data_IF_152346765399
#
_entry.id   IF_152346765399
#
_cell.length_a   1.000
_cell.length_b   1.000
_cell.length_c   1.000
_cell.angle_alpha   90.00
_cell.angle_beta   90.00
_cell.angle_gamma   90.00
#
_symmetry.space_group_name_H-M   'P 1'
#
loop_
_entity.id
_entity.type
_entity.pdbx_description
1 polymer ?
#
# COMPACT_ATOMS: atom_id res chain seq x y z
N UNK A 1 9.29 10.82 12.27
CA UNK A 1 7.84 10.92 12.39
C UNK A 1 7.54 10.08 13.61
N UNK A 2 6.02 11.19 14.83
CA UNK A 2 6.10 10.11 16.08
C UNK A 2 6.04 8.33 15.23
N UNK A 3 6.17 7.49 16.03
CA UNK A 3 5.97 6.26 15.64
C UNK A 3 5.03 5.77 17.20
N UNK A 4 3.98 4.97 16.72
CA UNK A 4 3.11 4.10 17.80
C UNK A 4 3.18 2.80 17.64
N UNK A 5 3.79 1.90 18.29
CA UNK A 5 4.22 0.11 18.20
C UNK A 5 3.11 -0.55 18.80
N UNK A 6 2.66 -1.52 18.06
CA UNK A 6 1.65 -2.00 18.72
C UNK A 6 1.12 -3.33 17.56
N UNK A 7 0.24 -4.39 18.31
CA UNK A 7 -0.67 -5.18 17.25
C UNK A 7 -1.72 -4.80 16.28
N UNK A 8 -1.73 -4.49 15.76
CA UNK A 8 -3.54 -4.41 14.85
C UNK A 8 -4.53 -5.23 14.71
N UNK A 9 -3.95 -6.47 15.52
CA UNK A 9 -5.14 -7.65 16.51
C UNK A 9 -5.34 -7.19 17.64
N UNK A 10 -4.72 -5.80 18.24
CA UNK A 10 -4.65 -5.88 19.57
C UNK A 10 -5.60 -4.54 20.15
N UNK A 11 -7.41 -4.62 20.10
CA UNK A 11 -8.13 -3.85 19.91
C UNK A 11 -7.90 -2.68 20.86
N UNK A 12 -7.32 -2.97 22.87
CA UNK A 12 -7.09 -2.01 23.11
C UNK A 12 -6.25 -1.00 22.59
N UNK A 13 -5.12 -1.52 21.84
CA UNK A 13 -3.79 -0.34 21.09
C UNK A 13 -5.05 0.09 19.89
N UNK A 14 -5.81 -0.48 19.08
CA UNK A 14 -6.64 0.45 18.40
C UNK A 14 -7.71 1.58 19.22
N UNK A 15 -8.26 1.20 20.56
CA UNK A 15 -8.81 1.83 20.95
C UNK A 15 -8.09 2.96 21.65
N UNK A 16 -6.84 2.80 21.71
CA UNK A 16 -5.71 3.94 22.48
C UNK A 16 -5.61 5.14 21.25
N UNK A 17 -6.26 4.74 19.81
CA UNK A 17 -6.03 5.43 18.86
C UNK A 17 -7.47 6.79 19.04
N UNK A 18 -7.23 7.87 18.78
CA UNK A 18 -8.35 8.93 18.70
C UNK A 18 -8.87 8.30 16.99
N UNK A 19 -9.73 7.52 17.01
CA UNK A 19 -10.44 6.99 15.24
C UNK A 19 -10.98 8.00 15.36
N UNK A 20 -12.18 8.69 16.11
CA UNK A 20 -12.99 9.31 15.87
C UNK A 20 -12.49 10.92 15.50
N UNK A 21 -11.50 11.31 15.30
CA UNK A 21 -10.70 12.85 14.44
C UNK A 21 -10.20 12.39 13.40
N UNK A 22 -9.74 10.72 13.35
CA UNK A 22 -9.23 9.98 12.18
C UNK A 22 -9.89 10.71 10.53
N UNK A 23 -8.44 11.08 9.76
CA UNK A 23 -8.91 11.69 8.45
C UNK A 23 -8.31 10.66 7.35
N UNK A 24 -7.20 10.14 8.02
CA UNK A 24 -6.95 9.06 6.63
C UNK A 24 -6.28 7.99 7.38
N UNK A 25 -6.72 6.61 6.66
CA UNK A 25 -5.50 5.30 7.60
C UNK A 25 -5.14 4.58 5.87
N UNK A 26 -3.75 4.56 5.62
CA UNK A 26 -3.35 3.43 5.38
C UNK A 26 -2.32 2.56 5.84
N UNK A 27 -2.82 1.33 5.52
CA UNK A 27 -2.43 -0.27 5.36
C UNK A 27 -1.93 -0.88 4.75
N UNK A 28 -0.42 -1.02 4.79
CA UNK A 28 0.61 -1.56 3.74
C UNK A 28 0.82 -2.82 4.07
N UNK A 29 -0.09 -4.05 5.10
CA UNK A 29 0.23 -4.95 5.01
C UNK A 29 -0.89 -5.77 4.30
N UNK A 30 0.02 -6.66 3.48
CA UNK A 30 -0.74 -7.43 2.81
C UNK A 30 -2.19 -8.60 2.87
N UNK A 31 -2.08 -8.97 4.28
CA UNK A 31 -2.90 -9.51 4.85
C UNK A 31 -4.22 -9.03 5.12
N UNK A 32 -5.27 -9.98 4.11
CA UNK A 32 -6.85 -9.77 3.95
C UNK A 32 -7.64 -9.64 5.27
N UNK A 33 -7.08 -10.69 6.43
CA UNK A 33 -8.04 -10.91 7.73
C UNK A 33 -7.62 -9.63 8.58
N UNK A 34 -6.37 -9.23 8.39
CA UNK A 34 -5.97 -8.03 9.17
C UNK A 34 -6.15 -6.29 8.82
N UNK A 35 -6.59 -6.76 7.68
CA UNK A 35 -7.15 -5.59 6.96
C UNK A 35 -8.69 -5.14 7.44
N UNK A 36 -9.30 -6.32 7.16
CA UNK A 36 -10.57 -6.50 7.40
C UNK A 36 -10.96 -5.96 9.05
N UNK A 37 -9.99 -6.66 9.94
CA UNK A 37 -10.08 -5.84 10.90
C UNK A 37 -10.10 -4.41 11.28
N UNK A 38 -8.90 -4.32 10.70
CA UNK A 38 -8.77 -2.27 10.82
C UNK A 38 -9.98 -1.81 10.37
N UNK A 39 -10.71 -1.98 8.76
CA UNK A 39 -11.33 -1.56 8.30
C UNK A 39 -12.69 -1.90 9.00
N UNK A 40 -13.43 -2.69 9.62
CA UNK A 40 -14.34 -3.21 10.54
C UNK A 40 -14.18 -1.99 11.66
N UNK A 41 -12.76 -2.55 12.68
CA UNK A 41 -12.51 -1.34 13.73
C UNK A 41 -12.97 0.32 13.72
N UNK A 42 -12.73 0.80 12.77
CA UNK A 42 -12.68 1.94 12.14
C UNK A 42 -13.81 2.66 11.83
N UNK A 43 -14.84 1.83 10.82
CA UNK A 43 -15.72 2.42 10.19
C UNK A 43 -17.00 1.75 11.44
N UNK A 44 -16.19 0.85 12.64
CA UNK A 44 -17.48 1.47 13.99
C UNK A 44 -17.49 2.49 14.44
N UNK A 45 -15.95 3.38 14.81
CA UNK A 45 -16.13 4.44 14.86
C UNK A 45 -16.77 5.52 13.99
N UNK A 46 -15.90 5.85 13.05
CA UNK A 46 -15.41 6.66 12.03
C UNK A 46 -15.97 6.49 10.58
N UNK A 47 -16.82 6.97 10.19
CA UNK A 47 -17.36 6.29 8.70
C UNK A 47 -16.70 7.40 7.82
N UNK A 48 -16.40 8.53 7.94
CA UNK A 48 -15.93 9.45 6.83
C UNK A 48 -14.10 9.57 6.89
N UNK A 49 -13.41 8.81 7.59
CA UNK A 49 -12.03 8.65 7.54
C UNK A 49 -12.00 8.00 6.00
N UNK A 50 -11.00 8.34 5.49
CA UNK A 50 -10.45 7.69 4.05
C UNK A 50 -9.66 6.72 4.55
N UNK A 51 -9.97 5.22 3.82
CA UNK A 51 -9.31 3.89 4.00
C UNK A 51 -8.85 3.72 2.87
N UNK A 52 -7.22 3.42 3.00
CA UNK A 52 -6.26 2.86 1.75
C UNK A 52 -5.63 1.85 2.17
N UNK A 53 -5.83 0.55 1.61
CA UNK A 53 -5.30 -0.70 2.56
C UNK A 53 -4.58 -1.48 0.87
N UNK A 54 -3.70 -2.42 1.18
CA UNK A 54 -3.21 -3.11 0.51
C UNK A 54 -3.77 -4.41 0.71
N UNK A 55 -3.71 -5.13 -0.39
CA UNK A 55 -4.07 -6.67 -1.13
C UNK A 55 -3.01 -7.72 -2.19
N UNK A 56 -3.11 -8.63 -1.79
CA UNK A 56 -2.31 -9.49 -2.66
C UNK A 56 -2.80 -10.28 -3.94
N UNK A 57 -4.32 -10.29 -3.69
CA UNK A 57 -5.18 -10.80 -4.43
C UNK A 57 -6.29 -9.99 -5.10
N UNK A 58 -6.70 -10.29 -6.52
CA UNK A 58 -8.09 -9.61 -6.67
C UNK A 58 -9.01 -9.76 -6.11
N UNK A 59 -9.42 -11.12 -6.32
CA UNK A 59 -10.17 -11.73 -4.99
C UNK A 59 -10.38 -10.79 -3.57
N UNK A 60 -9.62 -10.47 -2.55
CA UNK A 60 -9.05 -10.02 -1.77
C UNK A 60 -9.39 -8.69 -1.98
N UNK A 61 -8.69 -7.67 -2.81
CA UNK A 61 -8.41 -6.63 -3.27
C UNK A 61 -10.15 -6.32 -3.14
N UNK A 62 -11.23 -6.88 -4.04
CA UNK A 62 -12.89 -6.46 -4.07
C UNK A 62 -13.60 -7.03 -2.79
N UNK A 63 -12.97 -7.59 -2.14
CA UNK A 63 -13.70 -7.91 -0.64
C UNK A 63 -13.25 -6.91 0.09
N UNK A 64 -12.10 -6.40 0.42
CA UNK A 64 -12.04 -5.04 0.82
C UNK A 64 -12.52 -3.71 0.84
N UNK A 65 -12.83 -3.85 -1.23
CA UNK A 65 -14.29 -2.49 -1.45
C UNK A 65 -15.28 -2.86 -0.73
N UNK A 66 -15.66 -4.06 -0.66
CA UNK A 66 -16.62 -4.79 -0.51
C UNK A 66 -17.33 -3.99 1.04
N UNK A 67 -16.27 -4.70 2.16
CA UNK A 67 -16.01 -4.07 3.64
C UNK A 67 -15.52 -2.35 3.39
N UNK A 68 -15.81 -1.29 2.50
CA UNK A 68 -15.83 -0.10 2.64
C UNK A 68 -14.38 0.78 2.23
N UNK A 69 -13.53 0.11 1.67
CA UNK A 69 -12.41 0.68 1.61
C UNK A 69 -12.35 1.87 0.38
N UNK A 70 -11.73 3.03 0.71
CA UNK A 70 -12.00 4.11 -0.10
C UNK A 70 -10.70 3.59 -1.55
N UNK A 71 -10.10 2.72 -1.21
CA UNK A 71 -9.00 2.60 -2.56
C UNK A 71 -7.90 1.33 -1.56
N UNK A 72 -8.08 0.27 -2.46
CA UNK A 72 -7.21 -1.44 -2.50
C UNK A 72 -5.99 -0.79 -3.35
N UNK A 73 -4.45 -0.60 -2.76
CA UNK A 73 -3.15 -0.98 -3.70
C UNK A 73 -3.21 -2.31 -3.69
N UNK A 74 -3.04 -2.79 -5.03
CA UNK A 74 -2.41 -3.91 -5.37
C UNK A 74 -1.38 -3.82 -6.36
N UNK A 75 -0.23 -4.15 -5.76
CA UNK A 75 1.35 -3.57 -6.33
C UNK A 75 1.33 -4.77 -7.05
N UNK A 76 1.42 -5.82 -7.35
CA UNK A 76 1.67 -6.80 -8.36
C UNK A 76 0.72 -6.36 -9.81
N UNK A 77 -0.36 -5.75 -9.36
CA UNK A 77 -0.94 -5.60 -10.54
C UNK A 77 -0.20 -4.24 -11.22
N UNK A 78 -0.73 -3.23 -10.41
CA UNK A 78 -0.29 -1.84 -10.67
C UNK A 78 1.47 -1.95 -11.24
N UNK A 79 2.23 -2.57 -11.19
CA UNK A 79 3.69 -2.86 -11.58
C UNK A 79 3.64 -3.64 -13.08
N UNK A 80 2.17 -4.58 -12.96
CA UNK A 80 2.56 -5.58 -14.20
C UNK A 80 1.89 -4.73 -15.10
N UNK A 81 0.60 -3.44 -14.95
CA UNK A 81 0.26 -2.73 -15.98
C UNK A 81 1.32 -1.66 -16.47
N UNK A 82 1.86 -0.91 -15.50
CA UNK A 82 2.69 -0.43 -16.16
C UNK A 82 4.15 -0.44 -16.72
N UNK A 83 4.93 -1.83 -16.82
CA UNK A 83 5.41 -2.62 -17.15
C UNK A 83 4.81 -2.60 -18.90
N UNK A 84 3.21 -3.10 -18.80
CA UNK A 84 2.94 -3.28 -20.36
C UNK A 84 2.54 -2.28 -21.20
N UNK A 85 2.19 -0.96 -20.19
CA UNK A 85 2.20 0.59 -20.88
C UNK A 85 3.53 0.44 -21.63
N UNK A 86 4.43 0.35 -20.86
CA UNK A 86 6.18 0.67 -21.32
C UNK A 86 6.32 -0.17 -22.43
N UNK A 87 6.08 -1.32 -22.80
CA UNK A 87 5.91 -2.30 -24.08
C UNK A 87 5.03 -1.76 -25.22
N UNK A 88 4.14 -1.30 -24.76
CA UNK A 88 3.22 -0.61 -25.76
C UNK A 88 3.52 0.29 -26.43
N UNK A 89 4.25 1.70 -25.39
CA UNK A 89 3.96 2.94 -25.97
C UNK A 89 5.77 2.91 -27.07
N UNK A 90 6.91 1.81 -25.98
CA UNK A 90 8.03 1.88 -27.08
C UNK A 90 7.96 1.09 -28.04
N UNK A 91 8.41 1.20 -29.30
CA UNK A 91 8.10 0.72 -30.69
C UNK A 91 9.64 0.27 -30.92
N UNK A 92 10.09 -1.09 -29.96
CA UNK A 92 11.09 -1.78 -30.13
C UNK A 92 12.59 -1.20 -30.03
N UNK A 93 12.42 0.06 -29.62
CA UNK A 93 13.98 0.96 -29.78
C UNK A 93 14.44 1.14 -28.20
N UNK A 94 15.65 0.95 -28.16
CA UNK A 94 16.32 0.99 -26.75
C UNK A 94 16.11 2.36 -25.97
N UNK A 95 15.72 3.52 -26.94
CA UNK A 95 15.94 5.13 -26.42
C UNK A 95 14.75 4.85 -25.42
N UNK A 96 13.45 4.49 -25.48
CA UNK A 96 12.33 5.10 -24.14
C UNK A 96 12.79 4.10 -23.06
N UNK A 97 12.93 2.80 -23.09
CA UNK A 97 13.27 2.10 -22.16
C UNK A 97 14.63 2.63 -21.29
N UNK A 98 15.43 3.50 -21.86
CA UNK A 98 16.89 4.34 -21.18
C UNK A 98 16.37 5.27 -20.26
N UNK A 99 15.54 6.35 -20.97
CA UNK A 99 14.77 7.39 -20.16
C UNK A 99 14.43 6.76 -19.22
N UNK A 100 13.36 5.89 -19.19
CA UNK A 100 12.73 5.43 -18.00
C UNK A 100 13.64 4.80 -17.07
N UNK A 101 14.27 4.00 -17.20
CA UNK A 101 15.45 3.83 -16.33
C UNK A 101 16.09 4.74 -15.71
N UNK A 102 16.36 5.76 -16.20
CA UNK A 102 17.41 6.74 -16.14
C UNK A 102 16.67 7.35 -14.61
N UNK A 103 15.37 7.99 -14.97
CA UNK A 103 14.37 8.43 -14.17
C UNK A 103 13.66 7.82 -12.62
N UNK A 104 14.28 5.84 -13.15
CA UNK A 104 13.52 5.09 -12.07
C UNK A 104 14.89 4.82 -10.98
N UNK A 105 16.16 4.80 -11.76
CA UNK A 105 17.28 5.16 -11.16
C UNK A 105 17.73 6.20 -10.15
N UNK A 106 17.13 7.26 -10.94
CA UNK A 106 16.72 8.93 -9.84
C UNK A 106 16.12 8.44 -8.78
N UNK A 107 15.17 8.14 -8.88
CA UNK A 107 14.31 7.94 -7.50
C UNK A 107 14.59 6.45 -6.58
N UNK A 108 15.08 5.69 -6.92
CA UNK A 108 15.98 4.65 -6.21
C UNK A 108 17.11 5.17 -5.13
N UNK A 109 17.54 6.31 -6.02
CA UNK A 109 18.77 6.48 -4.81
C UNK A 109 17.92 7.52 -4.39
N UNK A 110 17.40 8.64 -4.63
CA UNK A 110 16.44 9.26 -3.93
C UNK A 110 15.97 8.55 -2.74
N UNK A 111 14.82 7.82 -2.63
CA UNK A 111 14.23 7.05 -1.77
C UNK A 111 15.35 6.93 -0.96
N UNK A 112 16.52 5.97 -1.16
CA UNK A 112 17.58 5.16 -0.90
C UNK A 112 18.36 6.15 0.40
N UNK A 113 18.85 7.01 -0.56
CA UNK A 113 19.18 8.29 0.40
C UNK A 113 18.15 9.04 1.57
N UNK A 114 16.94 8.96 1.85
CA UNK A 114 16.35 9.55 3.02
C UNK A 114 16.21 8.16 4.20
N UNK A 115 17.01 7.06 3.84
CA UNK A 115 17.18 5.99 5.12
C UNK A 115 15.82 5.05 4.94
N UNK A 116 15.25 4.90 4.01
CA UNK A 116 14.24 3.26 3.52
C UNK A 116 14.86 2.39 3.39
N UNK A 117 15.25 1.72 4.58
CA UNK A 117 15.95 0.50 4.01
C UNK A 117 14.86 -0.19 4.03
N UNK A 118 14.71 -1.07 2.77
CA UNK A 118 13.80 -2.50 2.72
C UNK A 118 14.38 -3.67 3.64
N UNK A 119 13.38 -4.03 4.60
CA UNK A 119 13.12 -4.99 5.42
C UNK A 119 14.29 -5.95 4.84
N UNK A 120 14.76 -6.97 5.37
CA UNK A 120 15.82 -7.83 4.06
C UNK A 120 14.78 -8.92 4.24
N UNK A 121 14.62 -9.44 3.12
CA UNK A 121 13.61 -10.62 2.20
C UNK A 121 14.74 -11.88 2.92
N UNK A 122 13.81 -12.46 4.50
CA UNK A 122 14.44 -13.29 4.51
C UNK A 122 14.16 -14.21 3.39
N UNK A 123 15.55 -14.95 3.60
CA UNK A 123 15.63 -15.91 2.30
C UNK A 123 14.88 -17.21 3.33
N UNK A 124 14.32 -17.64 2.87
CA UNK A 124 13.23 -19.05 3.08
C UNK A 124 14.53 -20.19 3.24
#
# INVERSE_FOLDING_TARGET
>A
MPALYGDVYDMDFLEELNLEELKLIISTVPDVETNKLLIETVRAVNRKVVVILRAHTIEDALKLYEDGANYVLTPHFLGGEYVAKMINHSKSGDKDYKDERNKHLRMLREILSKGANHPEVEKN
#
